data_IF_433050518831
#
_entry.id   IF_433050518831
#
_cell.length_a   1.000
_cell.length_b   1.000
_cell.length_c   1.000
_cell.angle_alpha   90.00
_cell.angle_beta   90.00
_cell.angle_gamma   90.00
#
_symmetry.space_group_name_H-M   'P 1'
#
loop_
_entity.id
_entity.type
_entity.pdbx_description
1 polymer ?
#
# COMPACT_ATOMS: atom_id res chain seq x y z
N UNK A 1 61.98 39.19 -9.29
CA UNK A 1 61.72 38.90 -7.59
C UNK A 1 60.32 38.78 -6.74
N UNK A 2 59.77 37.82 -6.21
CA UNK A 2 58.62 36.98 -5.58
C UNK A 2 57.87 35.91 -6.30
N UNK A 3 59.03 34.82 -5.51
CA UNK A 3 58.24 33.44 -5.90
C UNK A 3 56.89 32.97 -4.64
N UNK A 4 55.98 32.11 -5.11
CA UNK A 4 55.41 31.19 -4.25
C UNK A 4 54.53 30.24 -4.66
N UNK A 5 54.55 29.06 -4.59
CA UNK A 5 54.86 27.66 -4.90
C UNK A 5 53.16 26.98 -4.16
N UNK A 6 52.51 26.10 -4.66
CA UNK A 6 51.74 24.95 -4.41
C UNK A 6 50.56 24.36 -5.58
N UNK A 7 51.66 23.19 -5.46
CA UNK A 7 50.89 22.12 -5.36
C UNK A 7 49.53 21.67 -5.27
N UNK A 8 48.53 20.74 -6.11
CA UNK A 8 49.01 19.49 -5.70
C UNK A 8 48.06 18.63 -7.32
N UNK A 9 49.01 17.90 -8.26
CA UNK A 9 48.78 15.91 -7.78
C UNK A 9 47.42 15.73 -8.39
N UNK A 10 47.46 15.48 -9.73
CA UNK A 10 46.87 14.38 -10.26
C UNK A 10 47.31 13.50 -10.65
N UNK A 11 47.62 11.92 -10.06
CA UNK A 11 47.55 10.70 -10.44
C UNK A 11 47.23 9.77 -10.01
N UNK A 12 46.81 8.95 -11.17
CA UNK A 12 45.73 7.59 -11.56
C UNK A 12 46.46 6.52 -10.26
N UNK A 13 45.53 6.00 -9.73
CA UNK A 13 45.90 4.22 -9.29
C UNK A 13 44.69 3.37 -9.95
N UNK A 14 45.13 2.57 -10.60
CA UNK A 14 44.64 1.73 -10.75
C UNK A 14 45.92 0.48 -11.09
N UNK A 15 45.46 -0.63 -10.00
CA UNK A 15 46.61 -1.95 -10.10
C UNK A 15 45.99 -2.92 -9.29
N UNK A 16 44.41 -3.76 -9.35
CA UNK A 16 45.04 -5.23 -9.13
C UNK A 16 46.23 -5.81 -7.92
N UNK A 17 45.76 -6.64 -7.06
CA UNK A 17 45.65 -7.78 -6.57
C UNK A 17 44.93 -9.23 -6.46
N UNK A 18 45.59 -10.00 -7.18
CA UNK A 18 44.09 -11.32 -6.91
C UNK A 18 44.23 -11.84 -5.90
N UNK A 19 42.98 -12.38 -5.37
CA UNK A 19 43.34 -13.55 -4.23
C UNK A 19 41.92 -14.47 -4.85
N UNK A 20 42.43 -15.47 -5.51
CA UNK A 20 41.40 -16.89 -5.75
C UNK A 20 41.08 -17.38 -4.33
N UNK A 21 39.86 -17.45 -4.57
CA UNK A 21 39.23 -18.54 -3.69
C UNK A 21 38.03 -19.19 -4.31
N UNK A 22 38.61 -20.40 -4.42
CA UNK A 22 37.59 -21.94 -4.78
C UNK A 22 36.45 -21.09 -5.03
N UNK A 23 35.48 -21.56 -5.80
CA UNK A 23 33.64 -21.83 -6.22
C UNK A 23 33.46 -23.26 -5.64
N UNK A 24 32.78 -23.13 -4.43
CA UNK A 24 31.88 -24.09 -3.71
C UNK A 24 30.76 -24.23 -4.77
N UNK A 25 30.27 -24.70 -5.13
CA UNK A 25 28.45 -24.98 -5.90
C UNK A 25 27.77 -24.43 -4.99
N UNK A 26 27.11 -23.96 -4.84
CA UNK A 26 26.19 -22.69 -4.48
C UNK A 26 24.74 -23.94 -4.71
N UNK A 27 24.52 -24.61 -4.24
CA UNK A 27 23.07 -25.54 -3.93
C UNK A 27 21.92 -24.34 -4.37
N UNK A 28 21.85 -24.00 -5.43
CA UNK A 28 20.06 -22.81 -5.37
C UNK A 28 19.33 -23.66 -4.86
N UNK A 29 19.08 -23.24 -3.34
CA UNK A 29 18.34 -23.34 -2.69
C UNK A 29 17.10 -22.55 -3.53
N UNK A 30 16.10 -23.20 -4.56
CA UNK A 30 14.57 -22.18 -4.21
C UNK A 30 13.83 -22.06 -2.84
N UNK A 31 13.91 -21.00 -2.82
CA UNK A 31 13.03 -20.45 -1.51
C UNK A 31 11.88 -20.59 -2.22
N UNK A 32 10.87 -21.50 -2.41
CA UNK A 32 9.64 -21.92 -2.16
C UNK A 32 9.16 -20.73 -0.98
N UNK A 33 8.61 -19.75 -1.66
CA UNK A 33 8.12 -18.80 -1.71
C UNK A 33 6.64 -19.34 -0.42
N UNK A 34 6.51 -19.67 0.49
CA UNK A 34 5.19 -20.27 1.28
C UNK A 34 4.36 -19.04 1.20
N UNK A 35 3.10 -18.81 0.32
CA UNK A 35 2.44 -18.28 0.27
C UNK A 35 1.33 -18.62 1.97
N UNK A 36 1.73 -17.67 2.80
CA UNK A 36 0.72 -18.03 3.85
C UNK A 36 -0.65 -17.82 3.37
N UNK A 37 -1.22 -18.88 3.23
CA UNK A 37 -2.60 -19.22 2.79
C UNK A 37 -3.56 -18.88 3.60
N UNK A 38 -4.11 -17.39 3.42
CA UNK A 38 -5.50 -16.40 4.15
C UNK A 38 -6.26 -17.56 4.39
N UNK A 39 -7.37 -16.77 5.05
CA UNK A 39 -8.24 -17.45 5.30
C UNK A 39 -9.00 -17.96 3.95
N UNK A 40 -9.14 -19.45 4.08
CA UNK A 40 -9.87 -19.74 3.23
C UNK A 40 -11.75 -19.59 2.74
N UNK A 41 -11.61 -19.05 1.35
CA UNK A 41 -13.65 -18.77 0.71
C UNK A 41 -13.62 -19.67 -0.08
N UNK A 42 -15.12 -19.50 0.04
CA UNK A 42 -15.74 -19.98 -1.65
C UNK A 42 -15.78 -18.93 -2.42
N UNK A 43 -16.30 -19.17 -3.55
CA UNK A 43 -16.48 -18.52 -4.71
C UNK A 43 -17.24 -17.43 -4.37
N UNK A 44 -18.20 -18.13 -4.29
CA UNK A 44 -19.77 -17.38 -3.29
C UNK A 44 -19.42 -16.39 -2.83
N UNK A 45 -18.86 -16.28 -1.80
CA UNK A 45 -17.80 -15.64 -0.54
C UNK A 45 -17.43 -14.58 -1.68
N UNK A 46 -16.39 -15.10 -2.41
CA UNK A 46 -15.49 -14.09 -2.49
C UNK A 46 -15.86 -12.85 -3.60
N UNK A 47 -17.08 -13.43 -4.50
CA UNK A 47 -18.15 -12.55 -4.97
C UNK A 47 -18.92 -11.80 -4.49
N UNK A 48 -19.37 -11.95 -3.20
CA UNK A 48 -20.25 -11.20 -2.26
C UNK A 48 -19.21 -10.21 -1.70
N UNK A 49 -18.03 -10.70 -1.20
CA UNK A 49 -16.80 -9.55 -1.01
C UNK A 49 -16.32 -8.67 -1.59
N UNK A 50 -15.95 -9.03 -3.02
CA UNK A 50 -16.16 -8.20 -4.30
C UNK A 50 -17.28 -7.38 -4.47
N UNK A 51 -18.16 -7.64 -4.12
CA UNK A 51 -19.39 -6.52 -4.84
C UNK A 51 -19.47 -5.52 -3.33
N UNK A 52 -19.20 -6.17 -2.41
CA UNK A 52 -18.80 -4.95 -1.45
C UNK A 52 -17.69 -3.84 -1.59
N UNK A 53 -16.70 -4.48 -1.87
CA UNK A 53 -15.40 -3.17 -2.52
C UNK A 53 -16.30 -2.42 -3.48
N UNK A 54 -17.10 -2.88 -4.56
CA UNK A 54 -17.40 -2.36 -5.29
C UNK A 54 -18.77 -0.92 -4.61
N UNK A 55 -19.76 -1.52 -4.35
CA UNK A 55 -20.29 -0.89 -3.37
C UNK A 55 -19.58 0.36 -2.62
N UNK A 56 -19.04 0.38 -2.02
CA UNK A 56 -17.58 0.91 -1.19
C UNK A 56 -17.05 1.84 -1.56
N UNK A 57 -16.45 1.37 -3.22
CA UNK A 57 -16.11 2.11 -3.93
C UNK A 57 -16.40 3.92 -4.50
N UNK A 58 -16.02 4.73 -4.10
CA UNK A 58 -16.09 6.13 -4.61
C UNK A 58 -15.36 6.64 -5.43
N UNK A 59 -15.14 6.83 -6.26
CA UNK A 59 -13.84 7.01 -7.79
C UNK A 59 -15.08 8.12 -8.67
N UNK A 60 -14.22 8.92 -8.63
CA UNK A 60 -14.99 9.67 -10.19
C UNK A 60 -15.04 9.74 -10.97
N UNK A 61 -16.25 9.50 -11.90
CA UNK A 61 -17.01 9.00 -13.21
C UNK A 61 -16.75 7.39 -12.86
N UNK A 62 -16.70 6.66 -11.73
CA UNK A 62 -16.91 5.18 -12.07
C UNK A 62 -18.12 4.71 -12.61
N UNK A 63 -17.77 3.81 -13.32
CA UNK A 63 -19.07 2.96 -14.14
C UNK A 63 -19.23 1.02 -13.62
N UNK A 64 -19.98 1.16 -13.68
CA UNK A 64 -20.06 -0.57 -13.73
C UNK A 64 -19.34 -1.34 -14.65
N UNK A 65 -19.51 -0.49 -15.59
CA UNK A 65 -18.55 -1.39 -16.98
C UNK A 65 -16.76 -1.17 -16.77
N UNK A 66 -16.26 -0.16 -15.55
CA UNK A 66 -14.95 -0.23 -15.91
C UNK A 66 -14.10 -1.23 -14.87
N UNK A 67 -15.27 -2.13 -14.67
CA UNK A 67 -14.87 -3.29 -13.62
C UNK A 67 -14.43 -4.62 -14.63
N UNK A 68 -13.02 -4.74 -14.29
CA UNK A 68 -12.35 -5.54 -15.39
C UNK A 68 -12.33 -6.74 -14.37
N UNK A 69 -12.14 -8.13 -15.24
CA UNK A 69 -11.92 -8.82 -14.51
C UNK A 69 -10.11 -9.23 -13.94
N UNK A 70 -9.40 -8.41 -14.17
CA UNK A 70 -7.85 -8.42 -13.74
C UNK A 70 -8.02 -7.46 -12.28
N UNK A 71 -9.43 -6.63 -12.36
CA UNK A 71 -9.17 -5.95 -10.83
C UNK A 71 -10.10 -6.40 -10.13
N UNK A 72 -11.22 -7.22 -10.51
CA UNK A 72 -11.63 -8.20 -9.56
C UNK A 72 -10.92 -9.54 -8.98
N UNK A 73 -10.05 -9.78 -10.06
CA UNK A 73 -9.24 -11.12 -9.45
C UNK A 73 -8.23 -10.83 -8.72
N UNK A 74 -7.72 -9.42 -8.65
CA UNK A 74 -6.88 -8.67 -7.69
C UNK A 74 -7.49 -8.49 -6.41
N UNK A 75 -8.88 -8.22 -6.13
CA UNK A 75 -9.83 -8.02 -4.92
C UNK A 75 -9.89 -9.35 -4.26
N UNK A 76 -10.23 -10.37 -5.44
CA UNK A 76 -10.11 -11.46 -4.91
C UNK A 76 -9.02 -12.14 -3.85
N UNK A 77 -7.67 -11.64 -4.47
CA UNK A 77 -6.60 -12.51 -3.90
C UNK A 77 -6.37 -11.68 -2.78
N UNK A 78 -6.81 -10.19 -2.50
CA UNK A 78 -6.18 -9.26 -1.25
C UNK A 78 -6.97 -9.89 -0.37
N UNK A 79 -8.50 -10.60 -0.57
CA UNK A 79 -9.21 -11.41 0.91
C UNK A 79 -8.35 -12.94 0.79
N UNK A 80 -7.99 -13.15 0.20
CA UNK A 80 -7.02 -14.50 0.17
C UNK A 80 -5.76 -14.60 0.61
N UNK A 81 -4.95 -13.84 0.69
CA UNK A 81 -3.86 -13.45 0.63
C UNK A 81 -3.67 -12.76 2.40
N UNK A 82 -2.74 -12.87 3.48
CA UNK A 82 -2.80 -12.68 5.35
C UNK A 82 -1.99 -11.42 5.16
N UNK A 83 -0.52 -11.39 4.35
CA UNK A 83 0.32 -10.43 4.41
C UNK A 83 -0.10 -9.32 3.63
N UNK A 84 -1.17 -8.89 2.63
CA UNK A 84 -1.39 -7.55 2.27
C UNK A 84 -2.69 -7.20 2.72
N UNK A 85 -2.32 -5.55 3.53
CA UNK A 85 -3.14 -5.14 4.46
C UNK A 85 -4.24 -3.80 3.63
N UNK A 86 -3.40 -3.76 2.92
CA UNK A 86 -3.93 -2.49 1.96
C UNK A 86 -4.55 -2.67 0.27
N UNK A 87 -6.03 -2.37 0.07
CA UNK A 87 -6.12 -2.50 -0.78
C UNK A 87 -6.10 -0.98 -1.99
N UNK A 88 -5.85 -0.81 -2.87
CA UNK A 88 -6.40 0.38 -3.58
C UNK A 88 -7.04 0.24 -4.90
N UNK A 89 -7.81 0.73 -4.97
CA UNK A 89 -8.67 1.17 -6.28
C UNK A 89 -8.93 2.46 -6.78
N UNK A 90 -7.80 2.78 -7.67
CA UNK A 90 -7.95 4.26 -8.73
C UNK A 90 -8.16 3.68 -10.10
N UNK A 91 -8.18 5.34 -11.06
CA UNK A 91 -7.82 4.95 -12.40
C UNK A 91 -6.54 5.31 -12.63
N UNK A 92 -5.69 4.33 -13.49
CA UNK A 92 -4.34 5.14 -14.26
C UNK A 92 -5.18 5.09 -15.41
N UNK A 93 -5.11 6.35 -15.81
CA UNK A 93 -5.51 7.22 -16.78
C UNK A 93 -6.68 6.75 -17.42
N UNK A 94 -7.33 6.01 -17.91
CA UNK A 94 -8.50 5.83 -18.35
C UNK A 94 -9.31 4.10 -17.52
N UNK A 95 -7.99 3.75 -17.59
CA UNK A 95 -8.54 1.70 -16.88
C UNK A 95 -8.39 1.92 -15.43
N UNK A 96 -9.18 1.38 -15.16
CA UNK A 96 -9.45 1.12 -13.42
C UNK A 96 -8.24 -0.01 -13.09
N UNK A 97 -7.67 0.16 -12.08
CA UNK A 97 -6.81 -0.95 -11.37
C UNK A 97 -7.02 -0.63 -10.14
N UNK A 98 -6.93 -2.38 -9.62
CA UNK A 98 -6.79 -2.81 -8.26
C UNK A 98 -5.35 -3.12 -7.72
N UNK A 99 -4.20 -2.81 -6.71
CA UNK A 99 -3.52 -2.35 -5.96
C UNK A 99 -3.12 -2.94 -4.94
N UNK A 100 -2.31 -3.89 -4.62
CA UNK A 100 -1.73 -3.93 -3.09
C UNK A 100 -0.70 -2.86 -2.51
N UNK A 101 -1.24 -2.37 -1.33
CA UNK A 101 -0.71 -0.81 -1.46
C UNK A 101 -0.90 0.40 -2.16
N UNK A 102 -0.31 1.02 -2.19
CA UNK A 102 -0.73 2.72 -2.28
C UNK A 102 -0.04 2.68 -3.75
N UNK A 103 -0.21 3.68 -4.93
CA UNK A 103 0.06 4.07 -6.30
C UNK A 103 1.30 4.69 -6.46
N UNK A 104 2.53 4.36 -6.59
CA UNK A 104 3.41 4.92 -6.91
C UNK A 104 3.46 5.82 -7.44
N UNK A 105 2.67 6.47 -8.34
CA UNK A 105 2.62 7.51 -9.14
C UNK A 105 1.24 8.26 -8.23
N UNK A 106 1.20 9.73 -8.74
CA UNK A 106 -0.13 10.45 -8.63
C UNK A 106 -1.28 10.35 -8.85
N UNK A 107 -2.32 9.99 -8.38
CA UNK A 107 -3.58 9.42 -8.81
C UNK A 107 -4.65 10.66 -8.17
N UNK A 108 -5.83 10.82 -9.37
CA UNK A 108 -6.57 12.25 -9.10
C UNK A 108 -7.12 11.97 -7.49
N UNK A 109 -7.62 10.43 -7.68
CA UNK A 109 -8.26 10.30 -6.46
C UNK A 109 -8.53 8.28 -6.37
N UNK A 110 -8.51 7.95 -5.20
CA UNK A 110 -8.27 6.43 -5.22
C UNK A 110 -9.41 6.22 -3.61
N UNK A 111 -9.96 4.86 -3.68
CA UNK A 111 -10.74 4.51 -2.43
C UNK A 111 -9.46 3.46 -2.27
N UNK A 112 -9.05 3.30 -0.47
CA UNK A 112 -8.33 2.73 0.05
C UNK A 112 -9.24 1.98 0.53
N UNK A 113 -8.91 0.41 0.59
CA UNK A 113 -9.47 -0.46 1.81
C UNK A 113 -7.88 -1.01 3.19
N UNK A 114 -8.41 -0.96 4.43
CA UNK A 114 -7.55 -1.45 4.85
C UNK A 114 -8.31 -2.35 6.03
N UNK A 115 -7.24 -4.06 5.42
CA UNK A 115 -7.94 -4.71 6.83
C UNK A 115 -7.19 -5.22 8.44
N UNK A 116 -7.35 -5.44 9.20
CA UNK A 116 -6.42 -6.53 10.30
C UNK A 116 -6.37 -7.97 9.57
N UNK A 117 -4.97 -8.11 9.61
CA UNK A 117 -4.28 -9.28 9.06
C UNK A 117 -4.94 -10.28 9.92
N UNK A 118 -5.92 -10.09 10.80
CA UNK A 118 -6.03 -11.53 12.14
C UNK A 118 -7.68 -12.18 12.18
N UNK A 119 -8.35 -11.28 11.11
CA UNK A 119 -9.97 -11.99 11.62
C UNK A 119 -10.86 -12.09 9.47
N UNK A 120 -11.33 -13.09 9.86
CA UNK A 120 -12.18 -13.78 8.67
C UNK A 120 -13.14 -12.56 8.37
N UNK A 121 -13.10 -12.21 7.43
CA UNK A 121 -13.65 -11.15 6.49
C UNK A 121 -14.96 -11.60 6.42
N UNK A 122 -16.57 -11.59 6.34
CA UNK A 122 -17.42 -11.84 5.61
C UNK A 122 -18.28 -10.41 4.95
N UNK A 123 -19.06 -10.63 4.27
CA UNK A 123 -19.90 -9.64 3.30
C UNK A 123 -20.64 -8.72 4.76
N UNK A 124 -21.51 -9.85 5.78
CA UNK A 124 -22.06 -9.09 6.85
C UNK A 124 -21.30 -8.24 8.01
N UNK A 125 -20.18 -8.41 8.22
CA UNK A 125 -19.10 -7.76 9.19
C UNK A 125 -18.45 -6.77 8.17
N UNK A 126 -17.98 -6.88 6.74
CA UNK A 126 -17.36 -5.87 5.89
C UNK A 126 -17.43 -4.76 6.45
N UNK A 127 -18.31 -4.10 6.68
CA UNK A 127 -17.99 -2.22 7.40
C UNK A 127 -17.79 -2.08 8.51
N UNK A 128 -17.84 -3.17 9.73
CA UNK A 128 -17.42 -3.40 11.01
C UNK A 128 -15.62 -3.90 11.41
N UNK A 129 -15.70 -4.29 10.47
CA UNK A 129 -14.17 -5.03 9.77
C UNK A 129 -13.22 -3.86 9.36
N UNK A 130 -13.79 -3.68 8.30
CA UNK A 130 -12.71 -3.05 7.09
C UNK A 130 -12.67 -1.60 7.66
N UNK A 131 -11.27 -1.02 7.57
CA UNK A 131 -11.66 0.60 7.13
C UNK A 131 -11.21 0.95 5.50
N UNK A 132 -12.06 2.30 5.43
CA UNK A 132 -12.07 2.14 3.89
C UNK A 132 -12.02 3.99 3.87
N UNK A 133 -11.76 4.49 2.57
CA UNK A 133 -11.40 5.74 2.72
C UNK A 133 -11.34 6.31 1.10
N UNK A 134 -11.41 7.57 0.70
CA UNK A 134 -11.11 8.19 -0.38
C UNK A 134 -10.22 9.20 -0.20
N UNK A 135 -9.23 9.16 -0.80
CA UNK A 135 -8.13 10.73 -0.93
C UNK A 135 -8.38 11.06 -2.25
N UNK A 136 -7.79 12.19 -2.33
CA UNK A 136 -7.29 12.93 -3.79
C UNK A 136 -6.01 13.11 -3.58
N UNK A 137 -5.89 14.07 -4.55
CA UNK A 137 -3.88 14.36 -5.33
C UNK A 137 -3.74 15.42 -4.42
N UNK A 138 -4.23 16.36 -3.44
CA UNK A 138 -3.91 16.89 -2.84
C UNK A 138 -4.04 16.31 -1.29
N UNK A 139 -2.85 15.42 -1.04
CA UNK A 139 -3.12 14.89 0.56
C UNK A 139 -2.42 15.73 1.22
N UNK A 140 -1.41 16.64 1.43
CA UNK A 140 -1.54 17.57 2.88
C UNK A 140 -2.35 18.09 2.85
N UNK A 141 -3.28 18.45 1.99
CA UNK A 141 -4.30 19.86 2.63
C UNK A 141 -5.64 18.83 2.96
N UNK A 142 -5.75 17.52 2.59
CA UNK A 142 -7.05 16.31 2.82
C UNK A 142 -6.52 16.07 4.44
N UNK A 143 -5.08 15.65 4.59
CA UNK A 143 -4.99 15.49 5.74
C UNK A 143 -5.37 16.50 6.65
N UNK A 144 -4.85 17.70 6.58
CA UNK A 144 -4.81 18.99 7.28
C UNK A 144 -5.99 18.94 7.63
N UNK A 145 -6.84 19.36 6.60
CA UNK A 145 -8.50 19.70 6.91
C UNK A 145 -9.46 18.35 7.65
N UNK A 146 -8.72 17.28 7.55
CA UNK A 146 -9.27 16.09 8.60
C UNK A 146 -9.36 16.43 10.08
N UNK A 147 -7.16 16.60 10.38
CA UNK A 147 -7.17 16.99 11.28
C UNK A 147 -8.11 17.84 11.88
N UNK A 148 -7.95 18.98 11.35
CA UNK A 148 -8.25 20.33 11.85
C UNK A 148 -9.73 20.56 11.98
N UNK A 149 -11.04 19.90 10.95
CA UNK A 149 -12.39 19.74 11.11
C UNK A 149 -12.79 18.59 11.62
N UNK A 150 -12.42 17.20 11.59
CA UNK A 150 -12.74 16.18 12.10
C UNK A 150 -11.78 15.83 13.44
N UNK A 151 -11.02 15.58 13.57
CA UNK A 151 -10.07 15.26 14.57
C UNK A 151 -10.11 16.33 15.93
N UNK A 152 -9.63 17.49 15.64
CA UNK A 152 -9.40 18.47 16.78
C UNK A 152 -10.58 19.03 17.82
N UNK A 153 -12.24 18.97 16.63
CA UNK A 153 -13.16 18.97 17.70
C UNK A 153 -13.64 17.74 18.22
N UNK A 154 -13.50 16.68 18.59
CA UNK A 154 -13.52 15.48 18.78
C UNK A 154 -12.58 15.30 20.07
N UNK A 155 -11.58 15.80 19.47
CA UNK A 155 -10.64 15.35 20.58
C UNK A 155 -10.71 16.28 21.86
N UNK A 156 -11.08 17.79 21.66
CA UNK A 156 -10.97 18.73 22.61
C UNK A 156 -12.40 18.84 22.87
N UNK A 157 -13.16 17.94 22.98
CA UNK A 157 -14.44 17.58 23.34
C UNK A 157 -14.31 16.61 24.37
N UNK A 158 -13.49 15.82 24.54
CA UNK A 158 -13.17 14.79 24.99
C UNK A 158 -12.67 15.24 26.46
N UNK A 159 -13.82 14.77 27.72
CA UNK A 159 -13.18 14.79 28.69
C UNK A 159 -12.42 13.67 29.74
N UNK A 160 -13.00 12.41 28.82
CA UNK A 160 -12.69 11.12 29.65
C UNK A 160 -11.44 10.64 29.73
N UNK A 161 -10.31 11.63 29.35
CA UNK A 161 -8.88 11.35 29.45
C UNK A 161 -8.23 10.95 30.72
N UNK A 162 -7.49 10.17 31.11
CA UNK A 162 -7.19 9.76 32.30
C UNK A 162 -5.77 11.48 32.62
N UNK A 163 -5.85 11.61 33.20
CA UNK A 163 -4.73 13.16 34.13
C UNK A 163 -3.28 12.80 33.44
N UNK A 164 -3.04 11.59 33.15
CA UNK A 164 -1.58 11.11 32.67
C UNK A 164 -1.55 11.61 31.33
N UNK A 165 -2.75 12.12 30.07
CA UNK A 165 -2.70 12.29 29.10
C UNK A 165 -3.04 13.94 28.85
N UNK A 166 -3.81 14.19 29.52
CA UNK A 166 -4.18 15.73 29.54
C UNK A 166 -2.50 17.09 30.13
#
# INVERSE_FOLDING_TARGET
MSIRTATESTFSSSSSSASEKEATPVEEVKEEVVQETGPQYTDDELNALVQRVKDFTMLFDLRDEDWTPETVETIKLYFSTKTDTVLSVFFDNVTLKATFGFPSQPVKDLTYFLKDSTDRITAENFSDTMMFGTTNESIEGSILSVLENIYAPIFFDETTWPDSIL
#
